data_IF_796334731917
#
_entry.id   IF_796334731917
#
_cell.length_a   1.000
_cell.length_b   1.000
_cell.length_c   1.000
_cell.angle_alpha   90.00
_cell.angle_beta   90.00
_cell.angle_gamma   90.00
#
_symmetry.space_group_name_H-M   'P 1'
#
loop_
_entity.id
_entity.type
_entity.pdbx_description
1 polymer ?
#
# COMPACT_ATOMS: atom_id res chain seq x y z
N UNK A 1 0.89 -3.67 -26.50
CA UNK A 1 0.09 -4.08 -25.26
C UNK A 1 -1.23 -4.06 -24.80
N UNK A 2 -2.21 -4.52 -24.65
CA UNK A 2 -3.21 -4.17 -23.62
C UNK A 2 -3.67 -4.94 -22.59
N UNK A 3 -3.42 -4.14 -21.74
CA UNK A 3 -3.66 -4.27 -20.53
C UNK A 3 -4.69 -4.32 -19.65
N UNK A 4 -5.73 -5.59 -18.85
CA UNK A 4 -6.82 -5.24 -17.77
C UNK A 4 -6.10 -4.64 -16.69
N UNK A 5 -5.96 -3.73 -16.26
CA UNK A 5 -6.27 -2.90 -14.47
C UNK A 5 -7.20 -3.36 -13.76
N UNK A 6 -7.06 -3.95 -13.08
CA UNK A 6 -8.29 -4.70 -11.38
C UNK A 6 -8.12 -3.83 -10.50
N UNK A 7 -8.92 -3.12 -9.53
CA UNK A 7 -8.59 -2.56 -8.58
C UNK A 7 -10.38 -2.78 -7.88
N UNK A 8 -10.12 -2.62 -6.62
CA UNK A 8 -11.94 -2.71 -5.87
C UNK A 8 -12.46 -0.81 -6.33
N UNK A 9 -11.22 0.22 -6.16
CA UNK A 9 -12.17 1.55 -6.19
C UNK A 9 -11.46 2.18 -7.49
N UNK A 10 -12.66 2.94 -8.65
CA UNK A 10 -11.96 3.79 -9.58
C UNK A 10 -12.10 5.27 -9.17
N UNK A 11 -11.19 5.98 -7.66
CA UNK A 11 -11.23 6.84 -6.90
C UNK A 11 -10.04 6.75 -6.14
N UNK A 12 -9.01 7.58 -5.81
CA UNK A 12 -8.11 7.80 -4.60
C UNK A 12 -8.72 7.89 -3.49
N UNK A 13 -8.61 6.40 -2.37
CA UNK A 13 -8.98 6.52 -1.32
C UNK A 13 -7.95 5.86 -0.12
N UNK A 14 -6.78 5.77 -1.17
CA UNK A 14 -5.45 4.99 -0.34
C UNK A 14 -4.60 5.30 -1.09
N UNK A 15 -3.15 4.59 -0.27
CA UNK A 15 -1.73 4.34 -1.50
C UNK A 15 -2.37 2.99 -2.54
N UNK A 16 -2.83 1.86 -2.14
CA UNK A 16 -3.02 0.97 -2.89
C UNK A 16 -3.79 1.43 -4.35
N UNK A 17 -5.08 2.34 -3.97
CA UNK A 17 -5.70 3.67 -5.50
C UNK A 17 -4.64 4.36 -5.66
N UNK A 18 -3.87 4.44 -4.98
CA UNK A 18 -2.68 5.88 -6.05
C UNK A 18 -1.76 4.82 -6.67
N UNK A 19 -1.11 3.78 -6.27
CA UNK A 19 -0.44 2.89 -7.27
C UNK A 19 -1.15 2.29 -8.37
N UNK A 20 -2.48 1.96 -8.19
CA UNK A 20 -3.08 1.80 -9.52
C UNK A 20 -3.16 2.91 -10.42
N UNK A 21 -3.64 4.14 -10.19
CA UNK A 21 -3.82 5.13 -11.49
C UNK A 21 -2.65 5.26 -12.01
N UNK A 22 -1.49 5.32 -10.88
CA UNK A 22 -0.12 5.46 -11.54
C UNK A 22 0.32 4.81 -12.04
N UNK A 23 0.22 3.44 -12.08
CA UNK A 23 0.28 2.00 -13.05
C UNK A 23 -0.74 2.66 -14.32
N UNK A 24 -1.70 2.23 -14.26
CA UNK A 24 -2.76 3.02 -15.50
C UNK A 24 -2.00 4.20 -16.11
N UNK A 25 -1.68 5.18 -15.94
CA UNK A 25 -1.18 6.35 -16.54
C UNK A 25 0.27 6.10 -16.75
N UNK A 26 1.37 5.21 -16.22
CA UNK A 26 2.43 4.97 -17.14
C UNK A 26 2.64 4.59 -18.26
N UNK A 27 1.60 3.21 -17.85
CA UNK A 27 0.72 2.28 -18.59
C UNK A 27 0.81 3.07 -20.31
N UNK A 28 -0.42 4.01 -20.14
CA UNK A 28 -0.72 4.69 -21.36
C UNK A 28 0.50 5.75 -21.52
N UNK A 29 1.40 6.48 -21.09
CA UNK A 29 2.28 7.18 -21.13
C UNK A 29 3.62 6.38 -22.30
N UNK A 30 3.59 5.45 -21.86
CA UNK A 30 4.17 4.17 -22.52
C UNK A 30 3.82 3.82 -23.79
N UNK A 31 2.69 3.85 -24.01
CA UNK A 31 2.08 3.68 -25.45
C UNK A 31 1.01 2.33 -25.13
N UNK A 32 0.69 1.68 -23.84
CA UNK A 32 -0.09 0.88 -24.02
C UNK A 32 -1.37 0.89 -23.95
N UNK A 33 -2.11 0.08 -24.46
CA UNK A 33 -3.90 0.07 -24.37
C UNK A 33 -4.14 -0.62 -22.63
N UNK A 34 -4.74 0.61 -21.95
CA UNK A 34 -5.36 0.29 -21.04
C UNK A 34 -6.61 -0.07 -20.83
N UNK A 35 -7.39 -0.81 -20.47
CA UNK A 35 -9.06 -0.93 -20.06
C UNK A 35 -8.83 -1.35 -18.37
N UNK A 36 -9.72 -0.54 -17.29
CA UNK A 36 -10.24 -1.09 -16.31
C UNK A 36 -11.11 -1.53 -15.59
N UNK A 37 -11.03 -2.65 -14.93
CA UNK A 37 -12.33 -3.16 -13.96
C UNK A 37 -12.28 -3.16 -12.39
N UNK A 38 -13.49 -2.40 -12.18
CA UNK A 38 -13.39 -1.63 -10.93
C UNK A 38 -14.87 -1.86 -10.15
N UNK A 39 -14.96 -1.65 -8.50
CA UNK A 39 -16.56 -2.06 -8.42
C UNK A 39 -16.97 -0.55 -8.47
N UNK A 40 -18.40 -0.63 -8.98
CA UNK A 40 -19.68 1.00 -8.82
C UNK A 40 -19.55 1.62 -7.86
N UNK A 41 -19.32 2.58 -7.83
CA UNK A 41 -19.44 3.48 -6.58
C UNK A 41 -19.31 5.09 -7.19
N UNK A 42 -20.39 5.61 -6.45
CA UNK A 42 -20.84 7.60 -6.66
C UNK A 42 -19.65 7.76 -6.76
N UNK A 43 -18.58 7.55 -5.76
CA UNK A 43 -16.99 8.13 -5.75
C UNK A 43 -15.93 8.46 -7.14
N UNK A 44 -16.73 6.88 -8.20
CA UNK A 44 -15.60 6.74 -9.01
C UNK A 44 -15.34 8.07 -10.24
N UNK A 45 -14.05 7.91 -10.41
CA UNK A 45 -13.61 9.25 -11.77
C UNK A 45 -14.16 8.57 -12.77
N UNK A 46 -14.73 9.42 -13.86
CA UNK A 46 -14.79 8.59 -14.76
C UNK A 46 -14.14 7.88 -15.78
N UNK A 47 -14.57 6.97 -16.50
CA UNK A 47 -13.84 6.06 -17.04
C UNK A 47 -14.89 5.27 -18.52
N UNK A 48 -14.43 5.01 -19.32
CA UNK A 48 -15.04 4.45 -20.77
C UNK A 48 -16.01 3.53 -20.17
N UNK A 49 -14.82 2.45 -19.24
CA UNK A 49 -15.38 1.51 -19.06
C UNK A 49 -16.18 1.05 -17.80
N UNK A 50 -16.62 2.22 -17.30
CA UNK A 50 -17.53 2.00 -16.13
C UNK A 50 -19.10 1.72 -15.89
N UNK A 51 -18.97 1.14 -17.45
CA UNK A 51 -20.49 0.03 -17.81
C UNK A 51 -20.11 -1.17 -17.25
N UNK A 52 -18.77 -1.77 -17.43
CA UNK A 52 -18.38 -2.96 -16.87
C UNK A 52 -18.12 -2.88 -15.59
N UNK A 53 -18.37 -1.73 -14.42
CA UNK A 53 -18.16 -2.24 -13.26
C UNK A 53 -19.00 -2.54 -12.32
N UNK A 54 -18.51 -3.67 -11.83
CA UNK A 54 -19.49 -4.57 -10.64
C UNK A 54 -20.07 -3.77 -9.59
N UNK A 55 -21.39 -4.54 -9.44
CA UNK A 55 -22.14 -4.06 -8.21
C UNK A 55 -21.51 -4.71 -7.40
N UNK A 56 -20.81 -3.80 -5.87
CA UNK A 56 -19.98 -4.46 -4.41
C UNK A 56 -21.02 -3.79 -3.42
N UNK A 57 -21.94 -4.50 -2.64
CA UNK A 57 -22.86 -3.83 -1.71
C UNK A 57 -21.48 -3.88 -0.31
N UNK A 58 -21.94 -1.88 0.04
CA UNK A 58 -20.88 -1.71 1.44
C UNK A 58 -21.32 -2.87 2.20
N UNK A 59 -20.74 -3.29 3.02
CA UNK A 59 -21.20 -4.50 4.63
C UNK A 59 -21.19 -3.58 5.37
N UNK A 60 -20.48 -2.37 5.68
CA UNK A 60 -20.47 -1.14 6.45
C UNK A 60 -21.52 -0.60 6.71
N UNK A 61 -22.52 0.11 6.23
CA UNK A 61 -23.81 0.30 6.81
C UNK A 61 -25.17 -0.20 6.70
N UNK A 62 -24.86 -1.19 6.48
CA UNK A 62 -26.09 -2.76 5.99
C UNK A 62 -26.69 -2.97 7.87
N UNK A 63 -27.79 -2.82 7.59
CA UNK A 63 -28.35 -3.62 8.78
C UNK A 63 -27.90 -5.57 8.93
N UNK A 64 -28.36 -5.75 10.14
CA UNK A 64 -27.78 -7.75 10.30
C UNK A 64 -28.11 -8.19 8.69
N UNK A 65 -29.59 -8.42 8.69
CA UNK A 65 -30.41 -8.92 7.59
C UNK A 65 -29.67 -8.63 6.12
N UNK A 66 -29.38 -7.20 5.98
CA UNK A 66 -28.87 -6.77 4.57
C UNK A 66 -27.32 -7.23 4.47
N UNK A 67 -26.75 -7.55 5.74
CA UNK A 67 -25.12 -7.95 5.79
C UNK A 67 -25.29 -9.56 5.69
N UNK A 68 -26.53 -10.50 6.09
CA UNK A 68 -26.20 -12.05 5.65
C UNK A 68 -27.38 -12.09 4.15
N UNK A 69 -27.57 -11.23 3.85
CA UNK A 69 -28.19 -11.13 2.29
C UNK A 69 -27.02 -11.22 1.36
N UNK A 70 -26.22 -9.99 1.88
CA UNK A 70 -24.89 -9.60 0.82
C UNK A 70 -23.61 -10.29 1.08
N UNK A 71 -23.83 -11.06 2.06
CA UNK A 71 -22.57 -12.33 2.05
C UNK A 71 -22.26 -13.13 1.10
N UNK A 72 -22.95 -13.60 0.32
CA UNK A 72 -22.51 -14.99 -0.70
C UNK A 72 -21.62 -13.50 -2.01
N UNK A 73 -22.61 -12.76 -2.14
CA UNK A 73 -21.54 -11.73 -3.02
C UNK A 73 -20.21 -11.13 -2.78
N UNK A 74 -20.30 -11.19 -0.91
CA UNK A 74 -18.74 -10.99 -0.40
C UNK A 74 -17.92 -12.25 -1.11
N UNK A 75 -18.23 -13.42 -0.77
CA UNK A 75 -17.21 -14.45 -1.06
C UNK A 75 -17.30 -14.79 -2.23
N UNK A 76 -18.32 -14.74 -3.01
CA UNK A 76 -18.51 -15.17 -4.53
C UNK A 76 -19.51 -14.09 -5.23
N UNK A 77 -18.86 -12.81 -5.94
CA UNK A 77 -19.79 -11.97 -7.02
C UNK A 77 -20.12 -12.46 -8.70
N UNK A 78 -21.49 -13.14 -8.53
CA UNK A 78 -21.47 -13.37 -10.07
C UNK A 78 -22.08 -12.00 -11.21
N UNK A 79 -21.88 -11.35 -10.31
CA UNK A 79 -22.14 -9.90 -11.49
C UNK A 79 -20.57 -9.68 -11.87
N UNK A 80 -19.25 -9.68 -10.82
CA UNK A 80 -17.90 -9.58 -11.52
C UNK A 80 -17.84 -10.59 -12.39
N UNK A 81 -18.16 -11.65 -12.23
CA UNK A 81 -18.35 -12.85 -13.82
C UNK A 81 -18.45 -12.50 -15.01
N UNK A 82 -19.98 -12.15 -14.62
CA UNK A 82 -20.72 -11.27 -15.52
C UNK A 82 -19.99 -10.73 -16.71
N UNK A 83 -19.75 -9.46 -15.99
CA UNK A 83 -19.39 -8.00 -16.18
C UNK A 83 -18.04 -8.77 -16.90
N UNK A 84 -17.05 -8.49 -16.08
CA UNK A 84 -15.47 -8.71 -17.17
C UNK A 84 -15.90 -9.79 -18.20
N UNK A 85 -16.78 -10.76 -18.20
CA UNK A 85 -16.46 -11.98 -18.95
C UNK A 85 -16.61 -10.89 -20.27
N UNK A 86 -17.98 -9.51 -20.13
CA UNK A 86 -18.52 -8.77 -21.40
C UNK A 86 -17.32 -8.20 -21.96
N UNK A 87 -16.27 -7.44 -20.84
CA UNK A 87 -15.04 -6.66 -21.30
C UNK A 87 -14.04 -7.42 -21.57
N UNK A 88 -13.95 -8.54 -21.18
CA UNK A 88 -13.08 -9.22 -21.77
C UNK A 88 -13.25 -9.61 -23.51
N UNK A 89 -14.52 -9.95 -23.36
CA UNK A 89 -14.78 -10.24 -25.13
C UNK A 89 -14.68 -9.29 -26.00
N UNK A 90 -15.16 -7.88 -25.29
CA UNK A 90 -15.02 -6.75 -26.07
C UNK A 90 -13.60 -6.46 -26.72
N UNK A 91 -12.88 -5.85 -25.22
CA UNK A 91 -11.58 -5.56 -25.45
C UNK A 91 -10.20 -6.23 -25.37
N UNK A 92 -10.21 -7.61 -25.37
CA UNK A 92 -9.17 -8.66 -25.68
C UNK A 92 -8.08 -8.10 -25.02
N UNK A 93 -7.88 -8.33 -23.57
CA UNK A 93 -6.44 -7.93 -23.16
C UNK A 93 -5.88 -9.12 -22.98
N UNK A 94 -4.55 -8.87 -23.35
CA UNK A 94 -3.56 -9.39 -23.45
C UNK A 94 -3.02 -10.20 -21.82
N UNK A 95 -2.92 -9.43 -20.83
CA UNK A 95 -2.46 -9.66 -19.59
C UNK A 95 -3.55 -9.26 -18.73
N UNK A 96 -4.25 -9.73 -17.45
CA UNK A 96 -4.72 -9.16 -16.65
C UNK A 96 -3.92 -8.55 -15.01
N UNK A 97 -3.71 -7.33 -14.86
CA UNK A 97 -3.08 -6.99 -13.74
C UNK A 97 -3.63 -6.43 -12.17
N UNK A 98 -3.86 -7.43 -10.70
CA UNK A 98 -4.33 -6.98 -10.45
C UNK A 98 -3.83 -6.29 -9.49
N UNK A 99 -4.74 -5.89 -8.19
CA UNK A 99 -4.32 -4.30 -6.84
C UNK A 99 -5.13 -5.45 -6.03
N UNK A 100 -6.08 -4.38 -5.86
CA UNK A 100 -7.09 -5.25 -4.72
C UNK A 100 -8.41 -5.34 -4.85
N UNK A 101 -8.87 -6.92 -5.08
CA UNK A 101 -9.51 -7.42 -5.57
C UNK A 101 -11.10 -7.82 -4.13
N UNK A 102 -10.47 -7.33 -2.82
CA UNK A 102 -11.53 -8.32 -1.80
C UNK A 102 -12.67 -7.41 -1.95
N UNK A 103 -13.72 -7.71 -0.78
CA UNK A 103 -14.71 -7.42 -0.48
C UNK A 103 -15.33 -6.14 -1.44
N UNK A 104 -15.81 -6.95 -2.82
CA UNK A 104 -16.19 -6.15 -3.43
C UNK A 104 -16.37 -7.24 -5.25
N UNK A 105 -14.85 -7.07 -5.86
CA UNK A 105 -15.09 -7.94 -7.29
C UNK A 105 -14.84 -9.36 -6.75
N UNK A 106 -14.45 -10.18 -5.75
CA UNK A 106 -14.18 -11.07 -5.03
C UNK A 106 -12.91 -11.89 -6.20
N UNK A 107 -12.60 -13.55 -5.74
CA UNK A 107 -11.84 -14.11 -6.49
C UNK A 107 -12.42 -14.69 -7.62
N UNK A 108 -14.11 -14.75 -7.87
CA UNK A 108 -15.04 -15.10 -9.03
C UNK A 108 -14.86 -14.69 -9.97
N UNK A 109 -13.76 -13.84 -10.65
CA UNK A 109 -13.02 -12.87 -11.76
C UNK A 109 -12.35 -14.01 -12.27
N UNK A 110 -11.09 -14.79 -11.37
CA UNK A 110 -9.72 -15.74 -11.95
C UNK A 110 -10.24 -16.54 -12.67
N UNK A 111 -11.25 -17.26 -12.60
CA UNK A 111 -11.95 -18.74 -13.63
C UNK A 111 -12.25 -18.17 -14.35
N UNK A 112 -12.98 -16.76 -14.74
CA UNK A 112 -13.47 -15.80 -16.00
C UNK A 112 -11.72 -15.56 -16.73
N UNK A 113 -10.83 -15.28 -16.11
CA UNK A 113 -9.82 -15.13 -17.04
C UNK A 113 -9.14 -16.14 -17.51
N UNK A 114 -9.00 -17.23 -16.58
CA UNK A 114 -8.64 -18.74 -17.39
C UNK A 114 -9.42 -19.17 -18.10
N UNK A 115 -10.29 -19.04 -18.63
CA UNK A 115 -11.40 -19.56 -19.43
C UNK A 115 -10.74 -18.81 -20.70
N UNK A 116 -10.34 -17.57 -20.46
CA UNK A 116 -10.49 -17.01 -22.04
C UNK A 116 -8.71 -16.56 -22.28
N UNK A 117 -8.12 -17.38 -21.35
CA UNK A 117 -6.87 -17.51 -22.03
C UNK A 117 -6.16 -16.27 -21.26
N UNK A 118 -6.11 -15.40 -20.36
CA UNK A 118 -6.00 -14.47 -19.91
C UNK A 118 -4.96 -14.32 -18.47
N UNK A 119 -3.96 -14.25 -18.72
CA UNK A 119 -2.52 -14.45 -18.02
C UNK A 119 -3.02 -13.09 -16.83
N UNK A 120 -2.32 -14.14 -15.58
CA UNK A 120 -3.15 -13.25 -14.33
C UNK A 120 -1.52 -12.76 -13.54
N UNK A 121 -1.37 -11.37 -13.28
CA UNK A 121 -0.37 -10.71 -12.26
C UNK A 121 -1.07 -9.97 -11.10
N UNK A 122 -0.72 -10.31 -10.10
CA UNK A 122 -1.06 -9.27 -8.75
C UNK A 122 -0.12 -8.82 -8.08
N UNK A 123 -0.60 -7.01 -7.75
CA UNK A 123 0.61 -7.04 -6.91
C UNK A 123 -0.15 -7.19 -5.12
N UNK A 124 0.70 -7.43 -4.56
CA UNK A 124 0.98 -7.60 -3.24
C UNK A 124 0.64 -6.42 -2.22
N UNK A 125 -0.34 -5.61 -2.39
CA UNK A 125 -0.34 -4.09 -1.58
C UNK A 125 -0.77 -4.47 -0.01
N UNK A 126 -1.05 -5.84 0.52
CA UNK A 126 -1.12 -5.95 1.75
C UNK A 126 -0.97 -7.30 2.37
N UNK A 127 -1.24 -7.69 3.46
CA UNK A 127 -1.14 -9.16 4.20
C UNK A 127 -2.01 -9.83 4.21
N UNK A 128 -3.22 -9.30 3.61
CA UNK A 128 -4.28 -9.97 3.65
C UNK A 128 -4.31 -11.50 3.14
N UNK A 129 -3.46 -12.38 2.10
CA UNK A 129 -3.57 -13.35 1.38
C UNK A 129 -3.12 -14.54 2.97
N UNK A 130 -2.28 -13.48 4.04
CA UNK A 130 -1.28 -14.36 5.16
C UNK A 130 -2.29 -14.16 6.60
N UNK A 131 -2.87 -12.85 6.20
CA UNK A 131 -3.48 -12.64 7.71
C UNK A 131 -4.71 -11.56 7.56
N UNK A 132 -5.67 -12.19 7.81
CA UNK A 132 -7.45 -11.43 7.38
C UNK A 132 -7.49 -10.22 7.62
N UNK A 133 -6.93 -9.84 8.82
CA UNK A 133 -7.14 -8.41 9.60
C UNK A 133 -6.06 -7.60 8.47
N UNK A 134 -4.90 -7.86 8.23
CA UNK A 134 -4.24 -6.93 6.88
C UNK A 134 -3.01 -6.63 7.79
N UNK A 135 -3.10 -6.79 9.22
CA UNK A 135 -1.98 -5.91 10.11
C UNK A 135 -1.24 -6.44 10.76
N UNK A 136 -1.21 -7.85 11.07
CA UNK A 136 -0.07 -8.64 11.55
C UNK A 136 -0.20 -8.09 13.17
N UNK A 137 -1.26 -7.54 13.55
CA UNK A 137 -1.48 -7.01 15.32
C UNK A 137 -2.59 -7.24 15.58
N UNK A 138 -2.90 -7.48 16.97
CA UNK A 138 -3.95 -8.35 17.44
C UNK A 138 -4.40 -7.44 19.14
N UNK A 139 -5.20 -6.51 19.03
CA UNK A 139 -4.89 -5.33 20.55
C UNK A 139 -3.42 -4.76 20.77
N UNK A 140 -3.33 -4.51 19.71
CA UNK A 140 -1.73 -3.42 19.86
C UNK A 140 -0.63 -4.31 19.75
N UNK A 141 -0.55 -5.80 20.21
CA UNK A 141 0.45 -6.75 20.39
C UNK A 141 0.66 -7.16 18.39
N UNK A 142 2.04 -7.51 18.30
CA UNK A 142 2.36 -7.81 16.95
C UNK A 142 2.12 -9.60 17.15
N UNK A 143 1.30 -10.28 15.81
CA UNK A 143 0.67 -11.29 15.75
C UNK A 143 0.88 -11.78 14.43
N UNK A 144 1.49 -13.27 14.64
CA UNK A 144 1.60 -13.68 13.75
C UNK A 144 1.17 -15.53 13.06
N UNK A 145 0.18 -15.57 14.00
CA UNK A 145 -0.24 -16.58 13.95
C UNK A 145 -1.16 -17.49 13.29
N UNK A 146 -1.70 -16.67 11.86
CA UNK A 146 -2.39 -17.00 10.97
C UNK A 146 -1.58 -17.43 10.12
N UNK A 147 -0.20 -17.21 10.18
CA UNK A 147 0.78 -17.75 9.38
C UNK A 147 0.54 -19.26 9.67
N UNK A 148 0.87 -19.87 10.89
CA UNK A 148 0.83 -21.57 11.05
C UNK A 148 -0.32 -21.79 10.95
N UNK A 149 -1.50 -21.23 11.51
CA UNK A 149 -2.70 -21.74 11.28
C UNK A 149 -4.36 -21.22 11.08
N UNK A 150 -3.66 -20.56 10.00
CA UNK A 150 -4.44 -20.38 8.77
C UNK A 150 -5.41 -18.99 9.75
N UNK A 151 -7.03 -18.72 9.18
CA UNK A 151 -7.43 -17.72 9.54
C UNK A 151 -7.84 -17.77 10.92
N UNK A 152 -7.92 -19.16 11.69
CA UNK A 152 -8.61 -19.70 13.09
C UNK A 152 -8.32 -18.36 13.66
N UNK A 153 -6.93 -18.26 14.34
CA UNK A 153 -6.64 -17.40 15.52
C UNK A 153 -7.23 -15.88 14.81
N UNK A 154 -7.42 -15.52 14.28
CA UNK A 154 -8.04 -14.17 13.52
C UNK A 154 -9.86 -14.11 14.18
N UNK A 155 -10.25 -15.03 13.99
CA UNK A 155 -11.23 -15.39 14.32
C UNK A 155 -11.92 -15.57 15.98
N UNK A 156 -11.17 -16.19 16.97
CA UNK A 156 -10.75 -16.36 18.06
C UNK A 156 -10.21 -14.70 19.02
N UNK A 157 -9.08 -14.42 18.34
CA UNK A 157 -8.85 -13.48 18.92
C UNK A 157 -9.28 -11.49 18.11
N UNK A 158 -10.49 -11.73 17.74
CA UNK A 158 -11.03 -10.54 17.40
C UNK A 158 -10.33 -10.04 16.35
N UNK A 159 -9.43 -9.90 15.51
CA UNK A 159 -8.38 -9.06 15.06
C UNK A 159 -9.12 -8.25 13.83
N UNK A 160 -10.14 -8.39 13.91
CA UNK A 160 -10.69 -7.52 12.65
C UNK A 160 -11.75 -6.74 13.12
N UNK A 161 -11.31 -5.27 12.97
CA UNK A 161 -12.14 -4.50 14.02
C UNK A 161 -12.60 -4.79 15.47
N UNK A 162 -12.08 -5.35 16.02
CA UNK A 162 -12.62 -6.08 17.30
C UNK A 162 -13.65 -6.49 17.19
N UNK A 163 -14.32 -7.59 16.58
CA UNK A 163 -15.43 -7.55 16.19
C UNK A 163 -15.81 -9.17 15.98
N UNK A 164 -16.23 -9.93 16.69
CA UNK A 164 -16.23 -11.62 16.71
C UNK A 164 -16.89 -12.27 15.28
N UNK A 165 -17.92 -11.46 14.47
CA UNK A 165 -18.38 -12.03 13.75
C UNK A 165 -17.34 -11.48 12.14
N UNK A 166 -17.13 -10.38 12.41
CA UNK A 166 -16.48 -9.71 11.44
C UNK A 166 -15.25 -10.43 10.99
N UNK A 167 -14.49 -11.17 12.03
CA UNK A 167 -13.46 -12.04 12.46
C UNK A 167 -13.54 -13.21 11.87
N UNK A 168 -14.58 -13.61 12.48
CA UNK A 168 -15.14 -15.17 11.92
C UNK A 168 -15.03 -15.05 10.03
N UNK A 169 -16.04 -13.84 9.55
CA UNK A 169 -15.98 -13.53 8.11
C UNK A 169 -14.98 -13.65 7.19
N UNK A 170 -13.86 -13.05 8.07
CA UNK A 170 -12.23 -12.82 7.54
C UNK A 170 -11.94 -14.03 7.51
N UNK A 171 -11.88 -14.84 8.62
CA UNK A 171 -11.27 -16.32 8.66
C UNK A 171 -12.21 -17.44 7.94
N UNK A 172 -13.09 -17.45 7.68
CA UNK A 172 -13.40 -18.33 6.42
C UNK A 172 -13.12 -17.86 5.04
N UNK A 173 -13.36 -16.55 4.97
CA UNK A 173 -13.04 -16.22 3.73
C UNK A 173 -11.17 -16.32 3.24
N UNK A 174 -10.46 -16.70 4.56
CA UNK A 174 -9.13 -16.72 4.58
C UNK A 174 -9.30 -18.87 4.01
N UNK A 175 -10.10 -18.94 5.02
CA UNK A 175 -9.99 -20.87 4.57
C UNK A 175 -10.78 -21.29 3.42
N UNK A 176 -11.91 -20.27 2.94
CA UNK A 176 -12.10 -20.86 1.56
C UNK A 176 -11.03 -20.10 0.20
N UNK A 177 -10.38 -19.32 0.38
CA UNK A 177 -9.59 -19.23 -0.73
C UNK A 177 -8.42 -20.07 -0.90
N UNK A 178 -7.88 -20.66 0.66
CA UNK A 178 -7.12 -22.02 0.35
C UNK A 178 -7.08 -23.29 0.04
N UNK A 179 -8.32 -23.23 0.63
CA UNK A 179 -8.84 -24.72 0.58
C UNK A 179 -9.93 -24.96 -0.34
N UNK A 180 -10.81 -24.59 -0.70
CA UNK A 180 -12.39 -24.83 -1.28
C UNK A 180 -11.99 -24.07 -2.36
N UNK A 181 -11.02 -23.30 -3.01
CA UNK A 181 -11.11 -22.41 -4.29
C UNK A 181 -9.55 -22.92 -4.84
N UNK A 182 -8.28 -22.95 -4.18
CA UNK A 182 -7.40 -22.67 -4.05
C UNK A 182 -6.71 -21.50 -5.46
N UNK A 183 -7.01 -20.05 -5.04
CA UNK A 183 -6.44 -19.34 -5.86
C UNK A 183 -5.51 -19.55 -6.85
N UNK A 184 -4.04 -20.25 -5.83
CA UNK A 184 -3.33 -19.83 -6.83
C UNK A 184 -2.75 -20.51 -8.26
N UNK A 185 -3.91 -21.74 -8.41
CA UNK A 185 -4.03 -22.25 -9.56
C UNK A 185 -4.46 -21.12 -11.10
N UNK A 186 -4.85 -20.11 -10.69
CA UNK A 186 -5.25 -18.94 -11.61
C UNK A 186 -4.69 -17.96 -12.05
N UNK A 187 -3.68 -17.51 -10.69
CA UNK A 187 -2.70 -16.53 -10.97
C UNK A 187 -0.89 -17.30 -10.80
N UNK A 188 -0.48 -16.45 -12.07
CA UNK A 188 0.58 -16.87 -12.83
C UNK A 188 2.17 -16.13 -11.77
N UNK A 189 1.60 -14.98 -11.71
CA UNK A 189 2.71 -14.55 -11.15
C UNK A 189 2.81 -13.14 -9.86
N UNK A 190 3.37 -12.89 -8.90
CA UNK A 190 2.93 -11.79 -7.62
C UNK A 190 3.99 -11.16 -7.03
N UNK A 191 3.95 -9.76 -7.77
CA UNK A 191 4.64 -8.64 -7.66
C UNK A 191 4.31 -8.22 -5.63
N UNK A 192 5.75 -8.23 -5.38
CA UNK A 192 5.80 -8.10 -3.91
C UNK A 192 6.42 -6.12 -3.73
N UNK A 193 6.01 -6.04 -3.33
CA UNK A 193 6.16 -4.07 -3.14
C UNK A 193 7.76 -4.50 -2.11
N UNK A 194 7.54 -5.34 -1.37
CA UNK A 194 8.87 -5.45 -0.41
C UNK A 194 9.16 -6.95 -0.23
N UNK A 195 10.55 -7.31 0.07
CA UNK A 195 10.69 -8.23 -0.04
C UNK A 195 10.43 -9.00 1.57
N UNK A 196 10.17 -8.17 2.37
CA UNK A 196 9.79 -8.84 3.59
C UNK A 196 8.26 -8.98 3.76
N UNK A 197 7.47 -8.18 2.34
CA UNK A 197 6.40 -8.98 2.55
C UNK A 197 6.01 -10.40 1.29
N UNK A 198 6.95 -10.46 0.49
CA UNK A 198 7.39 -11.96 -0.07
C UNK A 198 7.73 -12.54 1.42
N UNK A 199 8.26 -12.59 2.20
CA UNK A 199 8.84 -13.70 3.17
C UNK A 199 7.80 -13.66 4.33
N UNK A 200 7.11 -12.80 4.36
CA UNK A 200 5.92 -13.18 5.66
C UNK A 200 4.92 -14.59 4.83
N UNK A 201 4.65 -13.69 3.47
CA UNK A 201 3.65 -14.72 2.26
C UNK A 201 4.23 -15.99 2.07
N UNK A 202 5.55 -16.41 1.77
CA UNK A 202 6.09 -17.38 1.49
C UNK A 202 6.41 -18.58 3.33
N UNK A 203 6.28 -18.02 3.77
CA UNK A 203 6.37 -18.32 5.26
C UNK A 203 4.66 -19.22 5.69
N UNK A 204 4.13 -18.84 4.77
CA UNK A 204 2.69 -20.22 5.07
C UNK A 204 2.52 -20.66 3.41
N UNK A 205 2.91 -20.23 2.34
CA UNK A 205 2.89 -20.79 1.53
C UNK A 205 4.60 -20.71 0.53
N UNK A 206 5.03 -21.61 0.08
CA UNK A 206 6.32 -21.39 -0.91
C UNK A 206 5.61 -21.43 -2.20
N UNK A 207 5.01 -21.52 -2.93
CA UNK A 207 4.16 -20.63 -4.15
C UNK A 207 4.59 -19.13 -4.27
N UNK A 208 4.30 -18.43 -2.82
CA UNK A 208 4.76 -16.77 -3.05
C UNK A 208 6.46 -16.66 -3.02
N UNK A 209 7.11 -17.33 -2.82
CA UNK A 209 8.34 -17.08 -3.16
C UNK A 209 8.74 -17.89 -4.99
N UNK A 210 8.10 -19.36 -5.39
CA UNK A 210 8.40 -19.66 -6.68
C UNK A 210 7.65 -18.52 -7.76
N UNK A 211 6.80 -18.18 -7.26
CA UNK A 211 6.02 -17.78 -8.55
C UNK A 211 6.21 -16.16 -8.50
N UNK A 212 6.84 -15.29 -7.32
CA UNK A 212 6.76 -14.03 -6.65
C UNK A 212 8.18 -13.40 -7.06
N UNK A 213 8.33 -11.96 -7.27
CA UNK A 213 8.98 -11.25 -8.21
C UNK A 213 8.61 -9.66 -7.11
N UNK A 214 9.98 -9.14 -6.99
CA UNK A 214 10.13 -7.70 -6.12
C UNK A 214 10.02 -6.89 -6.90
N UNK A 215 8.71 -5.68 -6.97
CA UNK A 215 8.93 -4.75 -7.70
C UNK A 215 8.43 -3.56 -6.92
N UNK A 216 9.12 -2.48 -6.22
CA UNK A 216 8.64 -1.43 -5.70
C UNK A 216 7.84 -0.56 -5.53
N UNK A 217 7.50 0.38 -5.12
CA UNK A 217 6.19 1.46 -5.68
C UNK A 217 7.47 2.06 -6.27
N UNK A 218 6.91 3.42 -7.50
CA UNK A 218 7.13 4.13 -7.97
C UNK A 218 6.55 5.82 -7.68
N UNK A 219 6.88 6.52 -8.39
CA UNK A 219 6.63 8.29 -8.04
C UNK A 219 6.55 8.70 -9.43
N UNK A 220 4.93 8.85 -9.82
CA UNK A 220 5.43 9.52 -11.64
C UNK A 220 5.74 10.49 -11.18
N UNK A 221 6.44 11.57 -12.02
CA UNK A 221 6.85 12.78 -12.54
C UNK A 221 8.21 12.89 -11.99
N UNK A 222 9.22 12.02 -11.50
CA UNK A 222 9.88 12.29 -10.21
C UNK A 222 11.11 12.93 -11.00
N UNK A 223 11.25 12.91 -12.24
CA UNK A 223 12.31 13.35 -13.11
C UNK A 223 12.05 14.61 -12.95
N UNK A 224 10.91 15.43 -12.93
CA UNK A 224 10.33 16.61 -12.91
C UNK A 224 10.58 17.61 -11.91
N UNK A 225 10.82 17.08 -10.84
CA UNK A 225 10.80 17.26 -9.15
C UNK A 225 12.02 18.07 -9.03
N UNK A 226 12.21 19.07 -8.87
CA UNK A 226 13.29 19.76 -8.05
C UNK A 226 14.01 19.43 -6.80
N UNK A 227 14.91 18.68 -6.61
CA UNK A 227 15.17 18.37 -5.36
C UNK A 227 15.63 19.69 -4.61
N UNK A 228 15.51 19.96 -3.08
CA UNK A 228 16.18 20.90 -2.22
C UNK A 228 16.96 20.27 -1.37
N UNK A 229 18.31 20.24 -1.21
CA UNK A 229 19.36 20.17 -0.50
C UNK A 229 19.74 21.32 0.91
N UNK A 230 18.49 21.86 1.38
CA UNK A 230 18.32 22.57 2.00
C UNK A 230 16.98 22.67 3.28
N UNK A 231 17.00 23.45 4.27
CA UNK A 231 15.60 23.32 4.73
C UNK A 231 14.73 24.39 5.71
N UNK A 232 14.17 24.40 6.00
CA UNK A 232 13.73 25.58 7.47
C UNK A 232 14.00 25.18 8.78
N UNK A 233 14.62 24.07 8.91
CA UNK A 233 14.80 24.06 10.49
C UNK A 233 13.49 23.44 11.06
N UNK A 234 12.50 22.34 10.41
CA UNK A 234 11.56 21.50 11.05
C UNK A 234 11.74 20.17 10.32
N UNK A 235 11.27 19.13 11.05
CA UNK A 235 10.60 17.60 10.87
C UNK A 235 9.03 17.88 9.96
N UNK A 236 8.89 16.24 9.68
CA UNK A 236 7.79 16.69 8.90
C UNK A 236 7.07 15.07 8.98
N UNK A 237 5.69 14.60 9.73
CA UNK A 237 4.95 13.67 9.29
C UNK A 237 3.93 14.48 8.70
N UNK A 238 3.50 13.72 7.57
CA UNK A 238 2.03 13.19 6.98
C UNK A 238 1.68 12.25 5.74
N UNK A 239 0.42 12.40 6.43
CA UNK A 239 -0.40 10.89 5.92
C UNK A 239 -1.67 10.56 6.72
N UNK A 240 -2.18 9.63 6.84
CA UNK A 240 -3.63 9.12 7.41
C UNK A 240 -3.60 9.90 8.69
N UNK A 241 -3.69 10.66 9.80
CA UNK A 241 -3.37 10.21 11.16
C UNK A 241 -4.49 9.29 12.08
N UNK A 242 -3.74 7.86 11.80
CA UNK A 242 -4.30 7.08 12.52
C UNK A 242 -3.09 5.87 13.53
N UNK A 243 -3.71 5.33 14.30
CA UNK A 243 -3.25 4.48 15.13
C UNK A 243 -2.19 3.77 14.43
N UNK A 244 -2.12 2.99 13.49
CA UNK A 244 -1.16 2.19 12.63
C UNK A 244 0.06 3.24 12.34
N UNK A 245 0.11 3.90 11.84
CA UNK A 245 0.84 5.38 11.00
C UNK A 245 1.64 5.63 12.52
N UNK A 246 1.36 5.51 13.98
CA UNK A 246 2.52 5.76 15.01
C UNK A 246 2.76 7.14 15.35
N UNK A 247 1.51 7.88 14.55
CA UNK A 247 1.58 9.38 14.98
C UNK A 247 1.80 9.63 16.68
N UNK A 248 1.35 8.94 17.70
CA UNK A 248 1.14 8.76 18.83
C UNK A 248 2.30 8.65 19.43
N UNK A 249 3.69 8.01 18.78
CA UNK A 249 4.73 7.52 19.53
C UNK A 249 5.41 8.94 19.05
N UNK A 250 5.42 9.32 18.30
CA UNK A 250 6.00 10.83 17.67
C UNK A 250 5.86 11.62 18.41
N UNK A 251 4.30 12.11 19.04
CA UNK A 251 4.47 13.04 19.57
C UNK A 251 4.47 12.65 20.82
N UNK A 252 4.62 11.57 21.73
CA UNK A 252 5.32 11.57 22.95
C UNK A 252 6.89 11.74 22.79
N UNK A 253 7.35 11.68 22.06
CA UNK A 253 8.85 12.30 21.50
C UNK A 253 9.02 12.93 21.53
N UNK A 254 8.83 14.20 21.00
CA UNK A 254 8.43 15.61 20.93
C UNK A 254 8.34 16.17 21.90
N UNK A 255 7.38 15.62 23.01
CA UNK A 255 7.36 16.00 24.52
C UNK A 255 8.26 16.90 24.96
N UNK A 256 9.73 15.34 24.89
CA UNK A 256 11.08 15.91 25.42
C UNK A 256 11.63 16.69 24.66
N UNK A 257 11.17 17.33 23.38
CA UNK A 257 12.42 17.93 22.82
C UNK A 257 11.96 18.95 22.24
N UNK A 258 11.21 20.23 22.61
CA UNK A 258 10.74 21.24 22.96
C UNK A 258 11.78 22.43 21.86
N UNK A 259 13.12 22.25 21.51
CA UNK A 259 13.55 22.90 20.77
C UNK A 259 13.43 22.34 19.59
N UNK A 260 13.06 21.20 18.87
CA UNK A 260 12.78 20.66 17.68
C UNK A 260 11.87 21.21 16.78
N UNK A 261 11.23 21.45 15.94
CA UNK A 261 10.06 22.03 15.55
C UNK A 261 9.58 20.65 14.26
N UNK A 262 7.92 20.15 14.75
CA UNK A 262 7.75 18.96 14.06
C UNK A 262 5.85 19.67 13.28
N UNK A 263 6.50 19.56 12.21
CA UNK A 263 4.81 19.99 11.20
C UNK A 263 4.04 18.44 11.20
N UNK A 264 2.73 18.05 11.15
CA UNK A 264 2.26 17.23 10.88
C UNK A 264 0.94 18.10 9.57
N UNK A 265 1.05 16.84 8.50
CA UNK A 265 0.41 16.94 7.75
C UNK A 265 -0.49 16.09 7.30
N UNK A 266 -2.06 15.90 7.52
CA UNK A 266 -2.73 15.09 7.27
C UNK A 266 -4.41 15.39 7.91
N UNK A 267 -5.16 13.98 7.87
CA UNK A 267 -6.32 14.13 9.21
C UNK A 267 -6.46 12.63 9.00
N UNK A 268 -7.60 12.49 10.37
CA UNK A 268 -7.98 11.08 10.46
C UNK A 268 -8.41 10.87 11.90
N UNK A 269 -8.87 9.87 12.42
CA UNK A 269 -9.67 10.23 13.72
C UNK A 269 -9.14 10.35 14.63
N UNK A 270 -7.71 10.35 14.84
CA UNK A 270 -6.74 10.69 16.00
C UNK A 270 -6.30 11.93 16.08
N UNK A 271 -6.64 12.83 14.62
CA UNK A 271 -5.89 14.36 14.43
C UNK A 271 -6.76 15.49 15.83
N UNK A 272 -7.94 15.37 15.98
CA UNK A 272 -8.32 16.35 17.11
C UNK A 272 -7.94 15.74 18.53
N UNK A 273 -8.19 14.50 19.28
CA UNK A 273 -7.40 14.22 20.40
C UNK A 273 -5.80 14.02 20.62
N UNK A 274 -4.93 14.60 19.44
CA UNK A 274 -3.51 14.49 19.37
C UNK A 274 -3.14 15.81 19.19
N UNK A 275 -3.92 16.05 18.67
CA UNK A 275 -3.26 18.24 18.52
C UNK A 275 -4.53 18.96 19.93
N UNK A 276 -4.79 18.47 20.48
CA UNK A 276 -5.20 19.09 21.72
C UNK A 276 -3.92 18.20 22.84
N UNK A 277 -3.58 17.29 22.63
CA UNK A 277 -2.00 17.05 23.32
C UNK A 277 -1.05 17.28 23.02
N UNK A 278 -0.98 17.67 21.95
CA UNK A 278 0.75 18.22 21.64
C UNK A 278 1.21 19.17 22.45
N UNK A 279 2.47 18.84 22.34
CA UNK A 279 3.43 20.01 23.13
C UNK A 279 3.58 21.42 21.79
N UNK A 280 4.18 22.22 22.12
CA UNK A 280 4.07 23.88 21.71
C UNK A 280 4.80 24.11 20.30
N UNK A 281 5.85 22.93 20.28
CA UNK A 281 7.01 22.76 19.05
C UNK A 281 6.24 21.74 17.75
N UNK A 282 4.77 21.40 18.13
CA UNK A 282 4.21 20.46 17.05
C UNK A 282 2.84 21.37 16.74
N UNK A 283 2.73 21.35 15.27
CA UNK A 283 1.73 22.43 14.50
C UNK A 283 1.33 21.09 13.46
N UNK A 284 -0.13 21.25 13.29
CA UNK A 284 -1.16 20.64 12.63
C UNK A 284 -1.30 21.36 11.48
N UNK A 285 -1.08 20.92 10.46
CA UNK A 285 -1.44 21.91 9.48
C UNK A 285 -2.55 21.33 8.37
N UNK A 286 -3.25 20.44 9.03
CA UNK A 286 -4.70 19.70 8.50
C UNK A 286 -4.15 19.13 7.26
N UNK A 287 -5.17 18.43 6.50
CA UNK A 287 -4.93 17.88 5.26
C UNK A 287 -4.45 19.01 3.95
N UNK A 288 -3.65 18.39 3.48
CA UNK A 288 -2.79 19.42 1.59
C UNK A 288 -2.80 18.16 1.29
N UNK A 289 -2.63 18.69 -0.06
CA UNK A 289 -2.29 17.96 -1.64
C UNK A 289 -1.42 18.87 -2.46
N UNK A 290 -1.11 17.52 -3.29
CA UNK A 290 -0.17 18.27 -4.73
C UNK A 290 0.50 19.48 -4.01
N UNK A 291 0.78 20.76 -5.02
CA UNK A 291 2.04 21.50 -4.37
C UNK A 291 1.55 22.12 -3.12
N UNK A 292 0.55 22.20 -2.53
CA UNK A 292 0.77 22.18 -1.13
C UNK A 292 1.32 21.64 -0.05
N UNK A 293 1.18 20.32 -0.07
CA UNK A 293 2.43 19.51 0.34
C UNK A 293 3.87 19.17 0.32
N UNK A 294 3.97 19.30 -1.21
CA UNK A 294 5.00 19.14 -1.67
C UNK A 294 6.40 20.52 -1.06
N UNK A 295 5.63 21.49 -1.17
CA UNK A 295 6.18 22.73 -0.23
C UNK A 295 6.57 22.13 1.02
N UNK A 296 5.87 21.33 1.95
CA UNK A 296 5.98 21.26 3.28
C UNK A 296 7.10 20.17 3.32
N UNK A 297 7.17 19.56 2.04
CA UNK A 297 7.75 18.69 2.20
C UNK A 297 9.24 19.08 1.73
N UNK A 298 9.23 20.02 0.37
CA UNK A 298 10.75 20.77 -0.23
C UNK A 298 11.57 21.16 0.70
N UNK A 299 10.88 21.85 2.42
CA UNK A 299 11.67 22.81 3.18
C UNK A 299 11.80 21.58 4.92
N UNK A 300 11.37 20.74 4.76
CA UNK A 300 11.53 19.71 5.82
C UNK A 300 13.14 19.68 6.02
N UNK A 301 13.44 19.10 6.59
CA UNK A 301 14.93 18.61 7.84
C UNK A 301 14.80 17.50 7.10
N UNK A 302 13.75 16.59 8.37
CA UNK A 302 13.61 15.20 7.69
C UNK A 302 12.36 15.14 7.84
N UNK A 303 11.93 13.89 6.76
CA UNK A 303 10.78 13.21 6.91
C UNK A 303 10.43 12.04 8.03
N UNK A 304 9.80 12.02 8.73
CA UNK A 304 9.27 10.74 9.92
C UNK A 304 7.98 9.85 9.69
N UNK A 305 8.73 8.76 9.44
CA UNK A 305 7.63 8.17 9.13
C UNK A 305 7.57 6.66 10.01
N UNK A 306 7.06 6.85 11.50
CA UNK A 306 6.96 6.29 12.85
C UNK A 306 5.80 4.94 12.95
N UNK A 307 5.58 3.85 11.92
CA UNK A 307 4.59 3.24 11.54
C UNK A 307 4.95 2.08 12.54
N UNK A 308 4.02 2.14 13.07
CA UNK A 308 3.45 0.76 14.46
C UNK A 308 2.67 -0.49 13.74
N UNK A 309 3.09 -0.94 12.16
CA UNK A 309 2.09 -1.55 11.48
C UNK A 309 3.30 -1.86 10.61
N UNK A 310 2.73 -3.64 10.16
CA UNK A 310 3.78 -4.17 8.94
C UNK A 310 3.63 -2.90 7.28
N UNK A 311 4.21 -1.82 7.52
CA UNK A 311 3.92 -0.50 6.00
C UNK A 311 5.08 -1.52 5.14
N UNK A 312 4.44 -1.59 4.03
CA UNK A 312 4.91 -2.26 3.07
C UNK A 312 5.97 -1.54 1.92
N UNK A 313 5.91 -0.38 1.46
CA UNK A 313 6.24 0.13 0.61
C UNK A 313 6.01 1.45 0.90
N UNK A 314 5.79 2.51 1.41
CA UNK A 314 5.16 3.76 1.73
C UNK A 314 5.83 4.75 0.67
N UNK A 315 4.64 5.22 0.03
CA UNK A 315 5.11 6.06 -1.24
C UNK A 315 5.17 7.55 -0.21
N UNK A 316 4.89 7.81 1.11
CA UNK A 316 5.31 8.85 1.82
C UNK A 316 7.03 8.92 1.80
N UNK A 317 8.02 7.71 1.83
CA UNK A 317 9.53 7.44 1.87
C UNK A 317 9.85 8.16 0.42
N UNK A 318 9.19 7.30 -0.80
CA UNK A 318 9.55 7.84 -1.95
C UNK A 318 9.68 8.64 -2.45
N UNK A 319 8.37 9.24 -2.13
CA UNK A 319 8.30 10.89 -2.31
C UNK A 319 9.02 11.85 -1.26
N UNK A 320 9.45 11.66 -0.53
CA UNK A 320 10.39 12.33 0.26
C UNK A 320 11.52 12.17 -0.64
N UNK A 321 12.06 11.22 -0.65
CA UNK A 321 13.35 10.80 -1.17
C UNK A 321 13.40 11.80 -2.67
N UNK A 322 12.42 11.82 -3.41
CA UNK A 322 11.86 12.80 -4.49
C UNK A 322 12.19 14.42 -4.77
N UNK A 323 12.28 14.73 -3.48
CA UNK A 323 12.71 16.00 -3.26
C UNK A 323 14.08 15.80 -2.46
N UNK A 324 14.51 15.18 -2.22
CA UNK A 324 15.99 15.49 -1.92
C UNK A 324 15.94 14.87 0.20
N UNK A 325 14.79 14.68 0.72
CA UNK A 325 14.74 14.83 2.03
C UNK A 325 15.06 13.13 2.47
N UNK A 326 15.82 13.30 3.62
CA UNK A 326 16.47 12.41 4.70
C UNK A 326 14.98 11.63 5.44
N UNK A 327 15.05 10.66 5.41
CA UNK A 327 13.68 9.83 6.20
C UNK A 327 14.26 9.24 7.72
N UNK A 328 13.43 9.66 8.71
CA UNK A 328 13.72 9.26 9.96
C UNK A 328 12.37 7.87 10.08
N UNK A 329 12.50 6.17 9.85
CA UNK A 329 11.94 5.65 9.69
C UNK A 329 11.79 4.11 10.83
N UNK A 330 10.58 3.46 11.10
CA UNK A 330 10.46 2.27 11.93
C UNK A 330 10.79 1.59 11.17
N UNK A 331 11.55 0.28 12.12
CA UNK A 331 12.02 -0.83 11.64
C UNK A 331 10.66 -1.75 11.57
N UNK A 332 10.20 -2.07 10.36
CA UNK A 332 8.70 -2.39 10.37
C UNK A 332 8.62 -2.35 8.69
N UNK A 333 7.78 -3.16 8.24
CA UNK A 333 7.45 -3.58 7.05
C UNK A 333 8.70 -3.87 5.91
N UNK A 334 8.47 -2.99 4.72
CA UNK A 334 9.28 -2.93 3.63
C UNK A 334 10.27 -1.27 4.11
N UNK A 335 10.21 -0.86 5.04
CA UNK A 335 10.49 0.25 5.38
C UNK A 335 12.19 0.33 5.74
N UNK A 336 12.95 -0.89 6.37
CA UNK A 336 14.45 -1.08 6.62
C UNK A 336 14.77 -1.59 5.10
N UNK A 337 14.24 -2.15 3.95
CA UNK A 337 14.42 -1.78 2.46
C UNK A 337 15.13 -1.02 1.72
N UNK A 338 14.45 0.30 1.80
CA UNK A 338 14.42 1.79 1.49
C UNK A 338 14.84 2.78 1.92
N UNK A 339 15.19 2.77 3.78
CA UNK A 339 16.02 2.86 4.45
C UNK A 339 17.13 2.85 4.77
N UNK A 340 18.16 3.48 4.16
CA UNK A 340 19.75 2.97 4.20
C UNK A 340 20.77 3.90 5.00
N UNK A 341 21.51 3.79 5.52
CA UNK A 341 22.61 4.47 6.40
C UNK A 341 23.16 5.88 5.97
N UNK A 342 22.70 6.41 4.28
CA UNK A 342 23.04 7.39 3.59
C UNK A 342 21.78 8.19 3.03
N UNK A 343 20.49 7.24 3.77
CA UNK A 343 19.16 8.58 3.47
C UNK A 343 18.85 8.39 4.57
N UNK A 344 18.74 8.37 6.13
CA UNK A 344 17.93 8.35 7.06
C UNK A 344 18.79 7.40 7.94
N UNK A 345 17.61 7.28 9.16
CA UNK A 345 17.70 6.54 10.69
C UNK A 345 16.77 5.75 10.69
N UNK A 346 17.21 4.31 10.94
CA UNK A 346 15.88 3.54 11.60
C UNK A 346 15.95 3.50 13.09
N UNK A 347 14.49 3.26 13.46
CA UNK A 347 14.70 2.93 15.38
C UNK A 347 13.51 1.71 15.46
N UNK A 348 12.98 1.05 16.37
CA UNK A 348 12.45 -0.41 16.48
C UNK A 348 11.46 0.49 16.93
N UNK A 349 10.38 -0.02 16.27
CA UNK A 349 8.83 0.27 16.45
C UNK A 349 8.37 0.27 17.17
N UNK A 350 7.83 2.10 17.68
CA UNK A 350 6.75 2.36 19.04
C UNK A 350 7.81 2.50 20.20
N UNK A 351 9.05 2.51 19.55
CA UNK A 351 10.50 2.45 20.45
C UNK A 351 10.53 3.79 20.49
N UNK A 352 9.60 5.06 21.27
CA UNK A 352 9.59 6.29 21.68
C UNK A 352 11.17 6.87 22.43
N UNK A 353 11.85 6.20 22.97
CA UNK A 353 13.45 6.66 23.21
C UNK A 353 14.34 6.59 22.14
N UNK A 354 13.79 5.83 21.08
CA UNK A 354 14.96 5.45 20.15
C UNK A 354 14.48 6.26 18.90
N UNK A 355 13.12 6.49 19.05
CA UNK A 355 13.08 7.82 17.64
C UNK A 355 13.05 8.77 18.60
N UNK A 356 13.63 9.53 19.89
CA UNK A 356 14.23 10.67 20.25
C UNK A 356 15.37 10.72 20.25
N UNK A 357 16.23 9.77 19.89
CA UNK A 357 17.67 9.59 19.79
C UNK A 357 17.65 9.66 18.03
N UNK A 358 17.12 9.53 17.12
CA UNK A 358 16.82 9.43 15.39
C UNK A 358 17.15 10.67 15.74
N UNK A 359 15.70 11.84 16.19
CA UNK A 359 15.22 12.58 15.73
C UNK A 359 16.36 13.78 16.34
N UNK A 360 17.15 13.38 17.59
CA UNK A 360 18.37 14.43 18.22
C UNK A 360 19.11 14.43 17.17
N UNK A 361 20.11 12.87 16.87
CA UNK A 361 21.38 12.97 16.15
C UNK A 361 20.55 13.90 14.46
N UNK A 362 19.48 13.26 13.89
CA UNK A 362 19.08 14.04 12.80
C UNK A 362 19.42 15.76 13.27
N UNK A 363 18.44 16.34 13.88
CA UNK A 363 18.86 17.57 14.22
C UNK A 363 20.12 18.17 15.01
N UNK A 364 21.05 17.35 14.78
CA UNK A 364 22.62 17.91 15.38
C UNK A 364 23.47 17.57 13.93
N UNK A 365 22.93 17.49 12.62
CA UNK A 365 24.00 16.66 11.66
C UNK A 365 24.23 18.33 11.17
N UNK A 366 25.57 18.85 10.24
CA UNK A 366 25.91 19.93 10.00
C UNK A 366 25.77 20.06 8.64
N UNK A 367 25.31 21.01 7.95
CA UNK A 367 24.98 21.49 6.64
C UNK A 367 25.67 20.50 5.29
N UNK A 368 26.79 20.40 5.66
CA UNK A 368 27.26 19.03 4.70
C UNK A 368 27.14 17.69 4.44
N UNK A 369 27.26 17.19 6.32
CA UNK A 369 26.43 15.77 5.86
C UNK A 369 24.98 15.84 5.96
N UNK A 370 24.13 17.25 5.92
CA UNK A 370 23.02 16.69 5.59
C UNK A 370 22.54 17.02 4.31
N UNK A 371 23.56 17.80 3.38
CA UNK A 371 23.39 18.05 1.74
C UNK A 371 23.79 16.37 0.93
N UNK A 372 24.88 15.44 1.94
CA UNK A 372 25.24 14.75 1.44
C UNK A 372 23.62 13.22 1.51
N UNK A 373 23.44 13.67 2.77
CA UNK A 373 22.28 12.60 2.72
C UNK A 373 21.11 13.24 2.04
N UNK A 374 21.04 13.95 1.52
CA UNK A 374 19.94 14.78 0.88
C UNK A 374 20.33 14.43 -0.64
N UNK A 375 21.00 14.67 -1.30
CA UNK A 375 21.47 13.93 -2.38
C UNK A 375 21.96 12.41 -2.57
N UNK A 376 22.25 11.76 -1.79
CA UNK A 376 22.19 10.41 -1.48
C UNK A 376 20.25 9.99 -2.12
N UNK A 377 19.85 10.57 -1.10
CA UNK A 377 18.31 10.04 -0.68
C UNK A 377 17.76 10.29 -2.22
N UNK A 378 17.86 11.86 -2.83
CA UNK A 378 17.65 11.82 -4.31
C UNK A 378 18.04 10.88 -4.98
N UNK A 379 19.38 10.24 -5.37
CA UNK A 379 19.38 9.36 -6.17
C UNK A 379 19.35 7.86 -6.05
N UNK A 380 19.11 7.58 -4.78
CA UNK A 380 18.47 6.13 -4.37
C UNK A 380 16.97 6.15 -4.89
N UNK A 381 16.31 7.03 -5.04
CA UNK A 381 14.78 7.77 -5.40
C UNK A 381 15.28 6.89 -7.08
N UNK A 382 16.07 8.16 -7.55
CA UNK A 382 16.37 7.77 -8.94
C UNK A 382 16.40 6.26 -9.53
N UNK A 383 17.07 5.61 -8.70
CA UNK A 383 18.06 4.40 -9.25
C UNK A 383 16.87 3.32 -9.05
N UNK A 384 15.80 3.36 -8.48
CA UNK A 384 14.59 2.13 -7.70
C UNK A 384 13.53 2.55 -8.30
N UNK A 385 13.33 3.60 -7.65
CA UNK A 385 11.72 4.21 -7.57
C UNK A 385 11.42 5.21 -9.03
N UNK A 386 12.12 5.16 -10.14
CA UNK A 386 11.72 6.20 -10.97
C UNK A 386 10.33 4.93 -12.08
N UNK A 387 9.93 6.23 -12.96
CA UNK A 387 8.65 5.66 -13.34
C UNK A 387 9.33 4.92 -14.75
N UNK A 388 10.36 4.85 -15.57
CA UNK A 388 10.88 4.01 -16.44
C UNK A 388 11.74 2.82 -15.62
N UNK A 389 12.56 2.73 -14.61
CA UNK A 389 12.37 1.62 -14.17
C UNK A 389 11.45 0.73 -13.83
N UNK A 390 10.87 0.85 -13.15
CA UNK A 390 9.32 0.36 -12.58
C UNK A 390 9.34 0.18 -13.99
N UNK A 391 8.45 0.37 -15.08
CA UNK A 391 8.25 0.09 -16.20
C UNK A 391 8.60 -0.60 -16.89
N UNK A 392 9.85 -0.55 -16.95
CA UNK A 392 10.91 -1.79 -17.92
C UNK A 392 10.44 -3.40 -16.73
N UNK A 393 10.82 -3.19 -15.21
CA UNK A 393 10.26 -4.14 -14.75
C UNK A 393 9.04 -4.74 -14.95
N UNK A 394 8.15 -4.13 -14.47
CA UNK A 394 6.57 -4.35 -14.75
C UNK A 394 6.55 -4.96 -16.20
N UNK A 395 7.07 -4.31 -17.54
CA UNK A 395 6.84 -5.10 -18.66
C UNK A 395 7.86 -6.43 -18.61
N UNK A 396 8.53 -6.49 -18.07
CA UNK A 396 9.73 -7.44 -18.36
C UNK A 396 8.57 -8.77 -17.74
N UNK A 397 8.57 -8.99 -16.07
CA UNK A 397 7.38 -9.47 -15.43
C UNK A 397 5.97 -9.78 -16.32
N UNK A 398 5.56 -9.17 -17.05
CA UNK A 398 4.00 -9.18 -18.07
C UNK A 398 4.56 -10.11 -19.03
N UNK A 399 5.96 -10.10 -19.88
CA UNK A 399 6.42 -10.62 -21.40
C UNK A 399 6.45 -11.81 -20.59
N UNK A 400 7.53 -12.63 -19.70
CA UNK A 400 8.04 -13.48 -19.46
C UNK A 400 6.45 -14.27 -18.79
N UNK A 401 5.30 -13.80 -17.98
CA UNK A 401 4.04 -14.22 -17.43
C UNK A 401 3.39 -14.49 -18.88
N UNK A 402 3.23 -13.77 -19.92
CA UNK A 402 2.35 -14.35 -20.89
C UNK A 402 3.20 -15.27 -21.89
N UNK A 403 4.37 -15.58 -21.87
CA UNK A 403 5.12 -16.74 -22.42
C UNK A 403 4.89 -17.50 -22.00
N UNK A 404 5.07 -17.90 -20.55
CA UNK A 404 4.90 -18.92 -19.70
C UNK A 404 3.70 -19.45 -19.52
N UNK A 405 1.99 -18.82 -19.82
CA UNK A 405 1.05 -19.25 -19.82
C UNK A 405 0.76 -19.47 -21.29
N UNK A 406 1.06 -19.33 -21.90
CA UNK A 406 1.29 -20.11 -23.79
C UNK A 406 2.06 -21.40 -23.76
N UNK A 407 2.52 -21.60 -22.69
CA UNK A 407 3.66 -23.37 -22.68
C UNK A 407 2.58 -23.99 -21.67
N UNK A 408 1.41 -23.77 -21.12
CA UNK A 408 0.54 -24.51 -20.19
C UNK A 408 -0.57 -25.02 -21.17
#
# INVERSE_FOLDING_TARGET
MKVLEINKYHYLKGGVDTVFFNTIRLLEEMGNDVCTFCTDNPKNTKSAFAKYFTHAPELRDQSTVGKIKNMGTFFWNKDSERKIEQLINQEKPEIAHLHNIFNGISMSILPVLRRHNVPVVITMHDTRFVCPSSLFNTRGNKCKNCLKFGGLPCGLFKCYQDNFINSWVCAFEMFQKETLFDYNRYIDRYIFVSKRFQDFHSARHSYFKDKGTILHNFMPGMREIMPCHTHDGYMLFYGRITAEKGIATLISAMRDLPGIKLRVVGDGPLREPLEHQAPANVKFLGFKKGEELFEQVRHASFVIVPSVCEDNNPLTIIEAYSHGKPVIGSITGGIPEIVIPDTGFLFEMGNVEELKRCIMRANAINAETYRQMSVASRNFALSNFSPEIHYKKLMDIFNETIASHEDI
#
